data_IF_496335892334
#
_entry.id   IF_496335892334
#
_cell.length_a   1.000
_cell.length_b   1.000
_cell.length_c   1.000
_cell.angle_alpha   90.00
_cell.angle_beta   90.00
_cell.angle_gamma   90.00
#
_symmetry.space_group_name_H-M   'P 1'
#
loop_
_entity.id
_entity.type
_entity.pdbx_description
1 polymer ?
#
# COMPACT_ATOMS: atom_id res chain seq x y z
N UNK A 1 -8.80 -0.14 18.87
CA UNK A 1 -9.57 -1.50 19.65
C UNK A 1 -10.36 -2.02 17.68
N UNK A 2 -9.72 -3.14 17.31
CA UNK A 2 -10.76 -3.29 16.03
C UNK A 2 -12.15 -3.04 15.97
N UNK A 3 -12.55 -2.28 14.87
CA UNK A 3 -14.27 -2.27 14.90
C UNK A 3 -15.05 -2.83 15.25
N UNK A 4 -15.76 -3.19 15.83
CA UNK A 4 -17.10 -3.15 15.77
C UNK A 4 -17.00 -3.89 14.84
N UNK A 5 -18.01 -5.42 13.99
CA UNK A 5 -18.29 -5.72 12.75
C UNK A 5 -17.00 -5.46 11.64
N UNK A 6 -15.79 -5.24 12.12
CA UNK A 6 -14.81 -5.59 10.74
C UNK A 6 -14.88 -7.05 10.35
N UNK A 7 -14.62 -7.10 9.29
CA UNK A 7 -14.13 -8.27 9.10
C UNK A 7 -13.53 -8.34 7.52
N UNK A 8 -12.00 -9.53 7.42
CA UNK A 8 -11.02 -8.93 6.74
C UNK A 8 -11.23 -10.25 5.73
N UNK A 9 -11.30 -10.29 4.39
CA UNK A 9 -11.84 -11.59 3.61
C UNK A 9 -10.95 -11.53 2.17
N UNK A 10 -9.91 -11.32 2.26
CA UNK A 10 -9.20 -11.29 0.68
C UNK A 10 -9.48 -12.37 0.32
N UNK A 11 -9.79 -12.36 -1.39
CA UNK A 11 -9.97 -13.06 -2.69
C UNK A 11 -8.76 -13.97 -2.52
N UNK A 12 -8.50 -14.74 -3.34
CA UNK A 12 -7.27 -15.57 -3.78
C UNK A 12 -6.92 -14.81 -5.13
N UNK A 13 -7.55 -14.26 -6.01
CA UNK A 13 -6.94 -13.62 -7.10
C UNK A 13 -6.41 -12.46 -6.25
N UNK A 14 -6.97 -11.78 -5.24
CA UNK A 14 -6.25 -10.72 -5.01
C UNK A 14 -4.73 -10.67 -4.38
N UNK A 15 -5.16 -11.67 -3.51
CA UNK A 15 -3.46 -12.20 -2.99
C UNK A 15 -2.65 -12.72 -4.26
N UNK A 16 -2.78 -13.39 -4.80
CA UNK A 16 -2.19 -13.76 -6.31
C UNK A 16 -1.30 -12.46 -7.13
N UNK A 17 -2.32 -11.38 -7.21
CA UNK A 17 -2.03 -10.23 -7.74
C UNK A 17 -0.92 -8.98 -7.14
N UNK A 18 -0.96 -9.55 -5.87
CA UNK A 18 0.10 -8.61 -4.98
C UNK A 18 1.69 -9.26 -5.69
N UNK A 19 1.84 -10.54 -6.31
CA UNK A 19 3.29 -11.05 -6.75
C UNK A 19 3.36 -11.15 -7.88
N UNK A 20 2.46 -10.40 -8.55
CA UNK A 20 3.20 -10.53 -9.87
C UNK A 20 3.44 -8.95 -9.95
N UNK A 21 4.37 -9.09 -11.79
CA UNK A 21 4.70 -7.93 -11.96
C UNK A 21 5.72 -7.04 -11.22
N UNK A 22 6.34 -7.93 -10.40
CA UNK A 22 7.46 -7.26 -9.65
C UNK A 22 8.90 -7.21 -10.26
N UNK A 23 9.81 -6.56 -10.49
CA UNK A 23 11.09 -6.45 -10.93
C UNK A 23 12.49 -7.23 -10.15
N UNK A 24 11.87 -7.72 -9.02
CA UNK A 24 12.28 -8.40 -8.10
C UNK A 24 11.46 -9.46 -7.05
N UNK A 25 12.15 -11.17 -6.81
CA UNK A 25 11.58 -11.93 -6.54
C UNK A 25 10.69 -11.49 -5.36
N UNK A 26 9.74 -11.96 -4.48
CA UNK A 26 8.62 -12.17 -3.46
C UNK A 26 9.46 -13.41 -2.76
N UNK A 27 9.04 -13.66 -1.71
CA UNK A 27 9.26 -14.63 -0.60
C UNK A 27 8.08 -15.00 -0.10
N UNK A 28 8.19 -16.40 -0.29
CA UNK A 28 7.21 -16.98 0.65
C UNK A 28 7.52 -17.84 1.93
N UNK A 29 7.87 -17.53 3.40
CA UNK A 29 7.84 -18.79 4.23
C UNK A 29 6.52 -19.28 4.45
N UNK A 30 6.55 -20.72 4.83
CA UNK A 30 5.92 -21.36 5.13
C UNK A 30 6.34 -22.45 6.76
N UNK A 31 5.51 -22.22 7.60
CA UNK A 31 5.77 -23.39 8.88
C UNK A 31 5.02 -24.18 8.97
N UNK A 32 5.24 -25.45 9.07
CA UNK A 32 4.34 -26.79 8.92
C UNK A 32 4.77 -27.62 10.70
N UNK A 33 3.57 -27.97 11.39
CA UNK A 33 3.63 -28.87 12.02
C UNK A 33 3.48 -29.91 11.62
N UNK A 34 4.49 -30.93 11.50
CA UNK A 34 4.25 -32.23 10.61
C UNK A 34 3.84 -31.87 9.56
N UNK A 35 2.96 -32.57 8.68
CA UNK A 35 2.17 -32.20 7.76
C UNK A 35 1.12 -30.65 7.47
N UNK A 36 0.90 -30.34 8.27
CA UNK A 36 -0.13 -29.57 8.52
C UNK A 36 0.50 -28.09 8.50
N UNK A 37 0.10 -26.85 7.90
CA UNK A 37 0.42 -25.53 7.69
C UNK A 37 -0.32 -24.90 8.76
N UNK A 38 0.87 -24.35 9.75
CA UNK A 38 0.43 -24.18 11.02
C UNK A 38 0.53 -22.46 10.33
N UNK A 39 1.46 -21.66 9.71
CA UNK A 39 1.56 -20.36 9.50
C UNK A 39 2.28 -19.68 8.50
N UNK A 40 2.15 -18.48 7.49
CA UNK A 40 2.70 -18.34 6.45
C UNK A 40 2.89 -16.64 6.71
N UNK A 41 4.01 -16.39 6.29
CA UNK A 41 4.74 -14.47 5.48
C UNK A 41 5.11 -14.58 4.25
N UNK A 42 4.45 -13.55 3.38
CA UNK A 42 5.04 -13.20 2.90
C UNK A 42 5.87 -12.00 2.94
N UNK A 43 6.97 -11.38 1.93
CA UNK A 43 7.50 -10.56 1.75
C UNK A 43 7.75 -9.93 0.04
N UNK A 44 7.44 -9.22 -0.07
CA UNK A 44 6.97 -8.08 -1.27
C UNK A 44 8.02 -6.97 -1.56
N UNK A 45 9.19 -7.05 -2.47
CA UNK A 45 9.77 -6.05 -3.20
C UNK A 45 9.60 -4.69 -3.13
N UNK A 46 9.84 -3.69 -2.80
CA UNK A 46 9.56 -2.37 -2.79
C UNK A 46 11.07 -1.40 -2.50
N UNK A 47 10.79 -0.52 -3.16
CA UNK A 47 11.85 0.54 -2.83
C UNK A 47 11.23 1.79 -2.11
N UNK A 48 12.06 2.33 -1.36
CA UNK A 48 12.48 3.31 -0.61
C UNK A 48 12.99 4.61 -0.67
N UNK A 49 12.74 5.49 -0.63
CA UNK A 49 13.72 6.94 -1.17
C UNK A 49 13.77 7.05 0.76
N UNK A 50 15.03 6.91 1.30
CA UNK A 50 14.94 7.57 2.62
C UNK A 50 16.63 8.38 3.02
N UNK A 51 16.50 8.90 3.58
CA UNK A 51 17.77 9.91 3.90
C UNK A 51 18.50 10.54 2.44
N UNK A 52 18.26 10.57 1.51
CA UNK A 52 18.39 11.27 0.30
C UNK A 52 19.15 9.93 -0.61
N UNK A 53 18.67 8.99 -0.33
CA UNK A 53 18.99 7.86 -1.01
C UNK A 53 17.73 6.68 -1.42
N UNK A 54 17.92 6.39 -2.56
CA UNK A 54 17.04 4.94 -2.99
C UNK A 54 17.33 3.73 -2.38
N UNK A 55 16.61 2.86 -1.61
CA UNK A 55 17.38 1.21 -1.14
C UNK A 55 15.80 0.88 -1.36
N UNK A 56 16.48 -0.48 -1.82
CA UNK A 56 15.92 -1.57 -2.10
C UNK A 56 15.73 -2.52 -0.95
N UNK A 57 14.04 -2.81 -0.72
CA UNK A 57 13.64 -3.13 0.77
C UNK A 57 12.78 -4.39 0.40
N UNK A 58 12.54 -4.79 1.81
CA UNK A 58 11.08 -5.82 1.26
C UNK A 58 10.00 -5.16 2.35
N UNK A 59 8.65 -5.56 1.83
CA UNK A 59 7.32 -5.30 2.35
C UNK A 59 6.79 -6.66 2.99
N UNK A 60 6.75 -7.28 4.18
CA UNK A 60 6.35 -8.04 4.84
C UNK A 60 4.83 -8.16 5.11
N UNK A 61 3.90 -8.49 4.05
CA UNK A 61 2.74 -9.26 4.27
C UNK A 61 2.17 -10.29 4.60
N UNK A 62 0.71 -10.67 4.86
CA UNK A 62 0.23 -11.79 4.53
C UNK A 62 0.76 -13.15 5.64
N UNK A 63 0.54 -11.92 7.29
CA UNK A 63 1.12 -12.88 8.35
C UNK A 63 -0.02 -13.84 8.29
N UNK A 64 -0.10 -14.77 8.58
CA UNK A 64 -1.52 -15.14 8.70
C UNK A 64 -0.21 -16.30 9.58
N UNK A 65 -1.30 -16.93 11.10
CA UNK A 65 -1.52 -18.10 11.60
C UNK A 65 -2.48 -18.91 12.22
N UNK A 66 -2.28 -20.15 12.09
CA UNK A 66 -3.65 -20.63 12.59
C UNK A 66 -4.20 -21.02 13.87
N UNK A 67 -5.72 -20.66 14.02
CA UNK A 67 -5.91 -20.15 15.53
C UNK A 67 -5.56 -20.98 16.51
N UNK A 68 -5.15 -22.21 16.48
CA UNK A 68 -5.13 -23.04 17.52
C UNK A 68 -3.67 -23.06 17.71
N UNK A 69 -2.69 -22.37 16.90
CA UNK A 69 -1.73 -21.90 17.31
C UNK A 69 -1.36 -20.76 17.51
N UNK A 70 -2.08 -20.00 17.79
CA UNK A 70 -1.73 -18.45 18.19
C UNK A 70 -1.46 -18.41 19.82
N UNK A 71 -0.66 -17.42 20.09
CA UNK A 71 -0.27 -16.75 21.54
C UNK A 71 0.66 -18.05 21.87
N UNK A 72 1.27 -18.90 21.05
CA UNK A 72 2.41 -19.88 21.03
C UNK A 72 3.73 -19.27 20.62
N UNK A 73 3.91 -18.23 20.14
CA UNK A 73 5.48 -17.40 19.29
C UNK A 73 5.16 -17.80 18.22
N UNK A 74 4.07 -18.51 17.43
CA UNK A 74 4.58 -19.04 16.25
C UNK A 74 4.97 -17.80 14.77
N UNK A 75 4.42 -16.63 15.52
CA UNK A 75 4.18 -15.10 14.46
C UNK A 75 5.64 -15.09 14.75
N UNK A 76 6.16 -14.71 15.48
CA UNK A 76 7.75 -14.44 15.87
C UNK A 76 8.65 -15.79 15.47
N UNK A 77 8.62 -16.32 15.68
CA UNK A 77 9.37 -17.86 14.65
C UNK A 77 9.61 -17.47 13.13
N UNK A 78 8.21 -17.17 12.86
CA UNK A 78 7.98 -17.22 11.35
C UNK A 78 8.95 -15.67 10.74
N UNK A 79 8.72 -14.41 11.30
CA UNK A 79 9.10 -13.85 11.73
C UNK A 79 10.80 -13.50 11.36
N UNK A 80 11.23 -14.01 12.43
CA UNK A 80 12.65 -14.37 12.79
C UNK A 80 13.40 -15.18 11.84
N UNK A 81 12.87 -16.28 11.62
CA UNK A 81 13.60 -16.90 9.87
C UNK A 81 13.53 -16.41 8.95
N UNK A 82 12.60 -15.28 8.30
CA UNK A 82 12.33 -14.78 7.40
C UNK A 82 13.54 -13.64 7.14
N UNK A 83 13.58 -12.75 8.62
CA UNK A 83 15.22 -11.67 8.54
C UNK A 83 16.27 -12.45 8.37
N UNK A 84 16.59 -13.54 9.20
CA UNK A 84 17.59 -14.56 8.94
C UNK A 84 17.63 -14.68 7.64
N UNK A 85 17.01 -15.49 6.99
CA UNK A 85 17.20 -15.49 5.59
C UNK A 85 17.70 -14.49 4.56
N UNK A 86 16.65 -13.29 5.12
CA UNK A 86 17.35 -12.43 4.26
C UNK A 86 18.33 -11.41 4.67
N UNK A 87 19.12 -11.75 5.92
CA UNK A 87 20.74 -11.09 6.43
C UNK A 87 21.23 -12.18 5.73
N UNK A 88 21.17 -13.90 5.34
CA UNK A 88 21.99 -14.74 4.78
C UNK A 88 22.05 -13.88 3.46
N UNK A 89 21.14 -13.96 3.11
CA UNK A 89 21.19 -13.87 1.24
C UNK A 89 22.16 -12.25 0.95
N UNK A 90 21.76 -11.62 2.00
CA UNK A 90 22.50 -9.94 1.83
C UNK A 90 23.80 -10.19 1.96
N UNK A 91 24.66 -10.90 2.90
CA UNK A 91 26.23 -11.45 3.24
C UNK A 91 26.43 -12.13 2.21
N UNK A 92 25.83 -12.99 1.22
CA UNK A 92 26.24 -13.33 0.12
C UNK A 92 26.25 -12.08 -1.32
N UNK A 93 25.43 -11.56 -1.39
CA UNK A 93 24.86 -10.61 -2.34
C UNK A 93 25.60 -9.06 -2.46
N UNK A 94 26.44 -8.99 -0.53
CA UNK A 94 27.18 -7.53 0.38
C UNK A 94 26.32 -7.14 0.27
N UNK A 95 24.81 -7.07 0.22
CA UNK A 95 23.93 -5.98 0.79
C UNK A 95 23.10 -6.15 1.81
N UNK A 96 22.68 -4.76 1.51
CA UNK A 96 22.26 -4.15 3.50
C UNK A 96 20.49 -4.25 3.14
N UNK A 97 19.79 -5.13 3.42
CA UNK A 97 18.09 -5.49 2.99
C UNK A 97 17.47 -5.33 4.59
N UNK A 98 16.91 -4.25 4.58
CA UNK A 98 15.92 -4.18 5.47
C UNK A 98 14.20 -4.55 5.01
N UNK A 99 13.40 -5.07 6.19
CA UNK A 99 12.48 -5.33 6.07
C UNK A 99 10.87 -4.46 6.51
N UNK A 100 10.01 -4.09 6.08
CA UNK A 100 9.30 -3.14 6.52
C UNK A 100 8.14 -3.83 7.07
N UNK A 101 7.67 -3.39 8.34
CA UNK A 101 6.14 -4.26 8.50
C UNK A 101 4.96 -3.10 9.18
N UNK A 102 3.66 -3.28 8.76
CA UNK A 102 2.75 -3.14 9.24
C UNK A 102 2.64 -3.34 10.37
N UNK A 103 2.42 -2.70 11.96
CA UNK A 103 1.46 -3.57 12.61
C UNK A 103 0.83 -2.90 13.37
N UNK A 104 -0.32 -3.15 13.57
CA UNK A 104 -1.70 -3.07 14.39
C UNK A 104 -1.83 -3.04 15.55
N UNK A 105 -2.07 -1.87 16.40
CA UNK A 105 -1.85 -2.01 17.76
C UNK A 105 -0.88 -1.62 18.58
N UNK A 106 -0.37 -1.62 19.96
CA UNK A 106 0.76 -0.85 20.71
C UNK A 106 1.49 -1.98 20.45
N UNK A 107 3.16 -1.25 20.37
CA UNK A 107 4.17 -2.03 20.34
C UNK A 107 4.95 -1.70 21.37
N UNK A 108 5.54 -2.38 22.31
CA UNK A 108 6.23 -1.98 23.39
C UNK A 108 7.93 -2.38 23.52
N UNK A 109 8.02 -3.02 21.37
CA UNK A 109 9.43 -3.84 21.78
C UNK A 109 10.05 -3.15 20.59
N UNK A 110 9.58 -2.08 19.96
CA UNK A 110 10.35 -1.23 18.67
C UNK A 110 9.67 -0.44 18.40
N UNK A 111 10.66 0.26 18.19
CA UNK A 111 10.83 1.60 17.55
C UNK A 111 10.26 1.71 16.53
N UNK A 112 8.80 2.29 16.05
CA UNK A 112 8.33 2.75 14.78
C UNK A 112 8.90 3.43 14.07
N UNK A 113 8.93 3.19 12.52
CA UNK A 113 9.15 4.17 11.67
C UNK A 113 7.88 5.90 11.97
N UNK A 114 7.28 5.13 12.04
CA UNK A 114 6.10 6.01 12.03
C UNK A 114 4.65 5.36 12.38
N UNK A 115 4.04 6.49 13.32
CA UNK A 115 2.72 5.78 13.57
C UNK A 115 1.39 6.58 12.73
N UNK A 116 0.46 5.98 12.08
CA UNK A 116 -0.39 6.78 11.89
C UNK A 116 -1.87 6.30 11.96
N UNK A 117 -3.16 6.88 12.56
CA UNK A 117 -3.97 6.38 12.61
C UNK A 117 -5.28 6.16 11.20
N UNK A 118 -5.92 5.54 11.43
CA UNK A 118 -6.95 5.09 10.21
C UNK A 118 -8.10 5.95 10.34
N UNK A 119 -9.02 6.20 10.03
CA UNK A 119 -10.41 6.79 10.05
C UNK A 119 -11.01 6.40 9.04
N UNK A 120 -12.37 5.37 9.54
CA UNK A 120 -13.47 5.34 8.75
C UNK A 120 -14.90 5.99 8.42
N UNK A 121 -15.00 6.49 7.16
CA UNK A 121 -15.92 7.33 6.88
C UNK A 121 -17.05 6.82 6.16
N UNK A 122 -18.48 6.79 6.38
CA UNK A 122 -19.47 6.42 5.84
C UNK A 122 -19.59 7.49 4.61
N UNK A 123 -18.95 7.33 3.55
CA UNK A 123 -19.26 7.71 2.28
C UNK A 123 -20.94 7.94 1.50
N UNK A 124 -21.86 7.11 1.84
CA UNK A 124 -23.10 7.49 1.77
C UNK A 124 -23.99 8.81 1.98
N UNK A 125 -23.35 9.34 3.58
CA UNK A 125 -23.36 10.24 3.60
C UNK A 125 -23.08 11.58 3.10
N UNK A 126 -22.50 11.67 2.15
CA UNK A 126 -21.28 12.40 1.48
C UNK A 126 -22.16 13.29 0.50
N UNK A 127 -22.04 14.09 0.48
CA UNK A 127 -23.14 15.03 -1.51
C UNK A 127 -22.55 14.83 -2.41
N UNK A 128 -23.09 14.40 -3.05
CA UNK A 128 -22.87 13.76 -4.16
C UNK A 128 -22.92 14.43 -5.18
N UNK A 129 -23.46 15.94 -4.84
CA UNK A 129 -23.48 17.09 -6.15
C UNK A 129 -22.43 17.99 -6.24
N UNK A 130 -21.71 17.35 -5.90
CA UNK A 130 -19.83 18.35 -5.95
C UNK A 130 -19.93 17.58 -7.43
N UNK A 131 -19.58 18.67 -8.52
CA UNK A 131 -19.71 18.32 -9.98
C UNK A 131 -18.65 18.97 -10.31
N UNK A 132 -17.38 18.25 -11.36
CA UNK A 132 -15.91 19.23 -11.70
C UNK A 132 -16.73 20.00 -13.06
N UNK A 133 -18.14 19.64 -13.44
CA UNK A 133 -18.45 20.21 -14.58
C UNK A 133 -18.12 21.99 -14.47
N UNK A 134 -18.48 22.38 -13.44
CA UNK A 134 -18.24 24.16 -13.22
C UNK A 134 -17.01 24.49 -12.97
N UNK A 135 -16.00 23.76 -13.21
CA UNK A 135 -14.41 23.64 -13.35
C UNK A 135 -13.58 23.13 -14.75
N UNK A 136 -14.10 23.74 -15.96
CA UNK A 136 -13.61 23.04 -16.85
C UNK A 136 -12.23 22.75 -16.85
N UNK A 137 -11.27 23.99 -16.46
CA UNK A 137 -9.63 23.61 -16.38
C UNK A 137 -9.51 22.21 -15.30
N UNK A 138 -10.66 21.51 -14.61
CA UNK A 138 -9.91 20.92 -13.90
C UNK A 138 -10.44 19.34 -14.32
N UNK A 139 -8.75 18.39 -14.21
CA UNK A 139 -10.00 16.93 -15.05
C UNK A 139 -9.38 15.98 -14.24
N UNK A 140 -9.86 15.08 -13.98
CA UNK A 140 -9.38 13.94 -13.30
C UNK A 140 -9.30 12.98 -14.00
N UNK A 141 -7.88 12.30 -14.69
CA UNK A 141 -7.75 10.66 -15.63
C UNK A 141 -6.99 9.70 -14.42
N UNK A 142 -7.37 8.57 -15.23
CA UNK A 142 -6.71 7.56 -14.02
C UNK A 142 -5.42 6.86 -14.76
N UNK A 143 -4.59 6.51 -13.61
CA UNK A 143 -3.41 5.94 -14.57
C UNK A 143 -3.41 4.84 -15.01
N UNK A 144 -2.77 5.18 -16.35
CA UNK A 144 -2.38 3.64 -17.60
C UNK A 144 -0.96 4.24 -17.91
N UNK A 145 -0.95 3.08 -18.97
CA UNK A 145 0.17 2.78 -19.89
C UNK A 145 0.46 4.15 -20.54
N UNK A 146 -0.44 5.31 -20.91
CA UNK A 146 -0.31 6.60 -21.60
C UNK A 146 -0.05 7.51 -20.82
N UNK A 147 -0.55 7.81 -19.53
CA UNK A 147 -0.95 8.50 -18.47
C UNK A 147 0.34 8.43 -17.71
N UNK A 148 1.39 7.54 -17.77
CA UNK A 148 2.52 7.09 -16.82
C UNK A 148 3.75 8.11 -16.41
N UNK A 149 3.74 8.77 -17.71
CA UNK A 149 4.82 10.17 -17.33
C UNK A 149 4.64 10.62 -16.59
N UNK A 150 3.04 11.76 -16.53
CA UNK A 150 2.58 12.47 -15.84
C UNK A 150 2.27 12.11 -14.38
N UNK A 151 2.30 10.79 -14.05
CA UNK A 151 2.34 9.90 -12.48
C UNK A 151 3.32 9.99 -12.34
N UNK A 152 4.86 9.73 -12.59
CA UNK A 152 6.56 9.60 -12.64
C UNK A 152 6.73 11.00 -12.47
N UNK A 153 6.37 11.90 -12.76
CA UNK A 153 6.43 13.74 -12.75
C UNK A 153 6.25 13.66 -11.40
N UNK A 154 4.90 13.72 -11.36
CA UNK A 154 4.24 14.16 -9.61
C UNK A 154 4.86 13.22 -8.46
N UNK A 155 5.04 12.35 -8.78
CA UNK A 155 5.93 11.18 -7.97
C UNK A 155 7.14 11.26 -7.50
N UNK A 156 7.78 11.73 -8.42
CA UNK A 156 9.45 12.31 -8.96
C UNK A 156 9.58 13.44 -7.66
N UNK A 157 8.67 14.34 -8.15
CA UNK A 157 8.38 15.58 -7.01
C UNK A 157 8.20 15.93 -5.34
N UNK A 158 7.22 14.41 -5.45
CA UNK A 158 7.04 13.73 -3.84
C UNK A 158 8.02 13.63 -3.07
N UNK A 159 9.18 13.01 -3.62
CA UNK A 159 9.83 12.35 -3.17
C UNK A 159 11.01 12.83 -2.91
N UNK A 160 11.08 14.73 -2.46
CA UNK A 160 11.78 15.48 -2.15
C UNK A 160 10.77 16.46 -0.93
N UNK A 161 9.73 15.94 -1.42
CA UNK A 161 8.82 16.63 0.27
C UNK A 161 8.89 15.75 1.58
N UNK A 162 9.05 14.16 0.89
CA UNK A 162 8.93 13.97 2.19
C UNK A 162 10.50 12.92 2.70
N UNK A 163 10.58 12.70 4.35
CA UNK A 163 11.81 12.19 4.40
C UNK A 163 11.79 10.59 4.32
N UNK A 164 10.92 10.07 3.90
CA UNK A 164 10.65 8.75 3.69
C UNK A 164 9.60 8.49 2.54
N UNK A 165 9.82 7.95 1.06
CA UNK A 165 8.47 7.34 0.37
C UNK A 165 9.03 6.22 -0.16
N UNK A 166 7.80 5.47 -0.33
CA UNK A 166 7.75 4.19 -0.91
C UNK A 166 7.38 4.44 -2.57
N UNK A 167 8.36 3.73 -2.97
CA UNK A 167 8.18 3.77 -4.28
C UNK A 167 8.43 2.12 -4.76
N UNK A 168 6.81 2.20 -5.32
CA UNK A 168 6.43 0.62 -5.50
C UNK A 168 7.22 0.40 -7.53
N UNK A 169 7.31 -0.46 -8.09
CA UNK A 169 7.84 -0.50 -9.19
C UNK A 169 6.56 0.20 -10.07
N UNK A 170 7.06 0.79 -11.22
CA UNK A 170 5.82 1.68 -12.47
C UNK A 170 5.14 -0.15 -12.94
N UNK A 171 5.84 -0.76 -13.47
CA UNK A 171 5.36 -1.76 -13.90
C UNK A 171 4.05 -2.68 -12.86
N UNK A 172 4.46 -2.93 -11.63
CA UNK A 172 3.36 -3.63 -10.92
C UNK A 172 2.15 -2.52 -10.60
N UNK A 173 2.13 -1.33 -9.67
CA UNK A 173 1.52 -0.19 -10.16
C UNK A 173 0.39 -0.55 -10.82
N UNK A 174 0.93 -0.35 -12.54
CA UNK A 174 0.33 -0.43 -13.70
C UNK A 174 -0.41 -1.75 -13.61
N UNK A 175 -0.13 -3.16 -13.09
CA UNK A 175 -0.66 -4.27 -13.07
C UNK A 175 -1.69 -4.54 -12.60
N UNK A 176 -1.49 -3.63 -11.28
CA UNK A 176 -2.78 -3.86 -10.19
C UNK A 176 -3.99 -3.05 -10.52
N UNK A 177 -3.78 -1.94 -11.21
CA UNK A 177 -4.63 -0.71 -11.65
C UNK A 177 -5.35 -1.51 -13.23
N UNK A 178 -4.66 -2.18 -13.62
CA UNK A 178 -5.75 -3.32 -14.88
C UNK A 178 -6.29 -4.29 -14.22
N UNK A 179 -6.06 -4.74 -13.18
CA UNK A 179 -6.64 -5.72 -12.50
C UNK A 179 -7.74 -5.19 -11.18
N UNK A 180 -7.89 -4.08 -11.05
CA UNK A 180 -8.43 -3.06 -10.34
C UNK A 180 -8.53 -3.37 -9.27
N UNK A 181 -7.28 -4.12 -8.88
CA UNK A 181 -6.71 -4.21 -7.20
C UNK A 181 -6.15 -2.63 -6.38
N UNK A 182 -6.07 -1.84 -7.57
CA UNK A 182 -5.63 -0.56 -7.16
C UNK A 182 -6.19 0.74 -8.33
N UNK A 183 -6.64 1.99 -7.43
CA UNK A 183 -6.99 2.94 -8.41
C UNK A 183 -6.24 4.11 -8.36
N UNK A 184 -5.44 4.63 -9.24
CA UNK A 184 -4.70 5.94 -9.01
C UNK A 184 -5.23 6.64 -9.86
N UNK A 185 -5.45 8.26 -9.19
CA UNK A 185 -6.15 8.88 -10.21
C UNK A 185 -5.67 10.17 -9.89
N UNK A 186 -5.44 10.87 -11.43
CA UNK A 186 -4.55 12.33 -11.63
C UNK A 186 -5.63 12.97 -11.43
N UNK A 187 -4.86 14.30 -10.76
CA UNK A 187 -5.72 15.57 -10.77
C UNK A 187 -4.67 16.74 -11.62
N UNK A 188 -5.42 16.89 -12.94
CA UNK A 188 -5.26 17.99 -13.95
C UNK A 188 -5.68 19.46 -13.66
N UNK A 189 -5.00 20.59 -13.27
CA UNK A 189 -5.71 21.67 -13.59
C UNK A 189 -4.84 22.37 -14.75
N UNK A 190 -5.75 23.34 -15.81
CA UNK A 190 -5.16 23.51 -17.35
C UNK A 190 -4.28 22.62 -17.73
N UNK A 191 -4.38 20.76 -17.80
CA UNK A 191 -3.74 20.09 -18.55
C UNK A 191 -2.60 19.91 -17.74
N UNK A 192 -1.92 20.34 -16.89
CA UNK A 192 -0.62 20.14 -15.94
C UNK A 192 -1.28 19.49 -14.79
N UNK A 193 -0.18 18.42 -14.42
CA UNK A 193 -0.57 17.44 -13.23
C UNK A 193 -0.08 17.94 -12.08
N UNK A 194 -1.17 18.54 -11.20
CA UNK A 194 -0.82 19.08 -9.44
C UNK A 194 -0.97 18.17 -8.62
N UNK A 195 -1.86 16.89 -8.94
CA UNK A 195 -1.56 15.63 -7.81
C UNK A 195 -2.40 14.67 -7.89
N UNK A 196 -2.40 13.53 -7.32
CA UNK A 196 -2.71 12.27 -7.17
C UNK A 196 -3.78 11.69 -5.99
N UNK A 197 -4.21 10.88 -6.20
CA UNK A 197 -5.10 9.69 -5.05
C UNK A 197 -4.69 8.47 -5.71
N UNK A 198 -4.34 7.95 -4.67
CA UNK A 198 -4.09 6.39 -4.38
C UNK A 198 -5.35 5.52 -3.66
N UNK A 199 -5.65 4.78 -4.19
CA UNK A 199 -7.18 3.87 -3.47
C UNK A 199 -6.33 2.41 -3.70
N UNK A 200 -6.92 1.66 -2.82
CA UNK A 200 -7.02 0.23 -2.88
C UNK A 200 -8.46 -0.48 -2.37
N UNK A 201 -8.94 -1.33 -2.87
CA UNK A 201 -9.74 -2.42 -2.04
C UNK A 201 -8.72 -3.26 -0.33
N UNK A 202 -9.13 -3.40 0.52
CA UNK A 202 -8.08 -3.68 1.51
C UNK A 202 -9.01 -4.96 2.25
N UNK A 203 -9.86 -5.49 1.03
CA UNK A 203 -10.73 -6.67 1.75
C UNK A 203 -11.04 -6.99 2.88
N UNK A 204 -11.50 -5.37 3.40
CA UNK A 204 -12.19 -5.43 4.62
C UNK A 204 -13.88 -4.82 4.33
N UNK A 205 -14.51 -5.43 5.26
CA UNK A 205 -16.00 -5.12 4.94
C UNK A 205 -16.46 -4.03 6.53
N UNK A 206 -17.19 -3.32 7.10
CA UNK A 206 -17.80 -2.51 7.77
C UNK A 206 -19.01 -2.78 8.13
N UNK A 207 -19.61 -4.22 8.93
CA UNK A 207 -21.21 -4.25 8.91
C UNK A 207 -21.56 -5.04 7.49
N UNK A 208 -21.07 -5.70 7.08
CA UNK A 208 -21.53 -6.32 5.37
C UNK A 208 -21.07 -5.00 4.18
N UNK A 209 -20.63 -3.48 4.82
CA UNK A 209 -20.51 -2.63 3.40
C UNK A 209 -18.92 -2.33 3.17
N UNK A 210 -18.58 -2.98 1.53
CA UNK A 210 -17.39 -3.05 1.25
C UNK A 210 -16.70 -1.27 1.07
N UNK A 211 -15.83 -1.41 1.68
CA UNK A 211 -14.87 -0.60 1.85
C UNK A 211 -13.87 -0.15 1.13
N UNK A 212 -13.20 1.11 0.96
CA UNK A 212 -11.67 1.84 0.36
C UNK A 212 -11.21 2.23 0.62
N UNK A 213 -9.68 2.04 0.65
CA UNK A 213 -9.08 2.90 1.15
C UNK A 213 -8.23 3.61 1.00
N UNK A 214 -7.67 4.89 0.97
CA UNK A 214 -6.96 5.97 0.44
C UNK A 214 -5.95 5.65 1.53
N UNK A 215 -4.86 5.09 0.33
CA UNK A 215 -3.20 4.84 0.85
C UNK A 215 -2.56 5.42 0.71
N UNK A 216 -2.54 6.74 -0.46
CA UNK A 216 -1.79 7.53 -0.47
C UNK A 216 -2.58 8.98 -1.36
N UNK A 217 -2.30 10.06 -1.18
CA UNK A 217 -2.52 11.36 -1.65
C UNK A 217 -1.00 12.11 -1.69
N UNK A 218 -1.12 13.11 -2.82
CA UNK A 218 -0.11 14.11 -3.01
C UNK A 218 -0.75 15.37 -3.49
N UNK A 219 -0.50 16.37 -2.82
CA UNK A 219 -0.97 17.97 -3.68
C UNK A 219 0.72 18.60 -4.07
N UNK A 220 0.52 18.73 -5.30
CA UNK A 220 1.48 19.76 -5.66
C UNK A 220 1.20 21.19 -6.09
N UNK A 221 1.49 22.22 -4.94
CA UNK A 221 1.13 23.46 -4.82
C UNK A 221 -0.23 23.76 -5.85
N UNK A 222 -1.76 22.94 -5.97
CA UNK A 222 -2.59 23.47 -5.85
C UNK A 222 -3.61 23.81 -4.87
N UNK A 223 -4.49 24.40 -4.47
CA UNK A 223 -5.09 24.76 -3.53
C UNK A 223 -6.14 23.67 -3.15
N UNK A 224 -5.73 23.39 -1.44
CA UNK A 224 -7.13 23.18 -0.95
C UNK A 224 -7.99 22.79 -1.02
N UNK A 225 -8.81 23.47 -1.44
CA UNK A 225 -10.19 23.10 -2.09
C UNK A 225 -10.39 22.54 -3.15
N UNK A 226 -9.17 23.23 -4.60
CA UNK A 226 -9.16 22.28 -5.61
C UNK A 226 -8.52 20.81 -5.40
N UNK A 227 -7.55 20.35 -4.68
CA UNK A 227 -7.34 18.97 -4.11
C UNK A 227 -8.39 18.46 -3.61
N UNK A 228 -9.20 19.25 -2.40
CA UNK A 228 -10.40 17.97 -1.94
C UNK A 228 -11.49 17.73 -3.08
N UNK A 229 -11.99 18.66 -3.94
CA UNK A 229 -12.93 18.42 -5.28
C UNK A 229 -12.57 17.16 -5.71
N UNK A 230 -11.23 17.11 -6.20
CA UNK A 230 -10.75 16.34 -7.29
C UNK A 230 -10.98 15.00 -6.40
N UNK A 231 -10.47 14.85 -4.92
CA UNK A 231 -10.49 13.53 -3.98
C UNK A 231 -11.90 13.41 -4.42
N UNK A 232 -13.14 13.88 -3.48
CA UNK A 232 -14.16 13.81 -3.48
C UNK A 232 -14.67 13.48 -4.88
N UNK A 233 -14.24 13.68 -5.92
CA UNK A 233 -14.72 13.13 -7.48
C UNK A 233 -14.26 11.91 -7.75
N UNK A 234 -12.95 11.80 -7.00
CA UNK A 234 -12.41 10.31 -7.35
C UNK A 234 -12.96 8.90 -6.79
N UNK A 235 -13.68 8.86 -6.21
CA UNK A 235 -14.29 8.08 -5.06
C UNK A 235 -15.82 8.54 -5.63
#
# INVERSE_FOLDING_TARGET
>A
MPYKGEKYAPTTEGVMNSFQAHTRPSYIALNYDNERLISALATLPINIYFGGKKQEIYYADFLCVHPKYRKQGVAQNIINTVTTNHRLKDKVQKKDTSILFKREGKSMLIVPLTIYKNYVFDIDTWDRNVTMNEHAFIQLIKLTKQTSSLFLELLNKSVYKFKCTILQDLGHLLYLCEKEELIITLLLVNNEPVGFYVFRDPYITYDNNKSIEMIASYNDNTTNEIFALGFLCSI
#
